data_IF_302707577678
#
_entry.id   IF_302707577678
#
_cell.length_a   1.000
_cell.length_b   1.000
_cell.length_c   1.000
_cell.angle_alpha   90.00
_cell.angle_beta   90.00
_cell.angle_gamma   90.00
#
_symmetry.space_group_name_H-M   'P 1'
#
loop_
_entity.id
_entity.type
_entity.pdbx_description
1 polymer ?
#
# COMPACT_ATOMS: atom_id res chain seq x y z
N UNK A 1 1.33 10.00 -9.90
CA UNK A 1 2.70 11.00 -10.07
C UNK A 1 2.44 12.45 -8.60
N UNK A 2 3.34 12.71 -7.76
CA UNK A 2 3.21 13.50 -6.73
C UNK A 2 3.40 14.69 -7.47
N UNK A 3 2.21 15.40 -8.03
CA UNK A 3 2.58 17.18 -8.39
C UNK A 3 3.69 18.04 -7.70
N UNK A 4 4.63 17.97 -7.94
CA UNK A 4 5.91 18.89 -7.16
C UNK A 4 5.53 20.18 -7.65
N UNK A 5 5.14 21.34 -6.89
CA UNK A 5 5.46 22.31 -7.01
C UNK A 5 6.08 23.33 -7.34
N UNK A 6 6.33 24.01 -8.69
CA UNK A 6 7.16 25.06 -9.13
C UNK A 6 7.40 25.91 -9.18
N UNK A 7 7.74 27.13 -8.73
CA UNK A 7 7.86 28.56 -8.02
C UNK A 7 8.67 29.55 -9.44
N UNK A 8 7.49 30.45 -9.92
CA UNK A 8 8.18 31.11 -11.21
C UNK A 8 9.59 32.03 -10.68
N UNK A 9 10.60 31.71 -11.70
CA UNK A 9 11.91 32.36 -11.43
C UNK A 9 12.10 33.91 -12.00
N UNK A 10 11.10 34.49 -12.21
CA UNK A 10 10.76 36.11 -12.41
C UNK A 10 10.70 36.33 -11.28
N UNK A 11 10.09 36.30 -10.35
CA UNK A 11 8.85 36.40 -9.13
C UNK A 11 10.17 36.12 -7.76
N UNK A 12 11.34 35.28 -8.07
CA UNK A 12 12.24 35.27 -7.33
C UNK A 12 13.80 35.92 -7.17
N UNK A 13 13.67 36.49 -8.36
CA UNK A 13 14.80 36.84 -8.83
C UNK A 13 14.43 39.03 -8.71
N UNK A 14 12.95 39.24 -8.85
CA UNK A 14 12.65 40.85 -9.09
C UNK A 14 12.79 41.25 -7.96
N UNK A 15 12.45 41.21 -6.52
CA UNK A 15 13.00 41.67 -5.33
C UNK A 15 14.44 41.72 -4.63
N UNK A 16 15.20 40.99 -5.59
CA UNK A 16 17.02 41.15 -5.30
C UNK A 16 17.51 42.16 -6.14
N UNK A 17 18.91 43.12 -5.32
CA UNK A 17 19.55 43.69 -6.17
C UNK A 17 20.43 43.56 -7.11
N UNK A 18 19.99 42.30 -7.73
CA UNK A 18 20.46 41.82 -9.16
C UNK A 18 19.81 42.36 -10.27
N UNK A 19 20.57 42.96 -10.59
CA UNK A 19 19.97 43.53 -12.43
C UNK A 19 19.49 42.78 -13.28
N UNK A 20 18.36 42.76 -13.83
CA UNK A 20 17.84 42.25 -14.60
C UNK A 20 18.91 41.71 -15.76
N UNK A 21 19.61 42.39 -15.86
CA UNK A 21 20.52 41.55 -17.38
C UNK A 21 21.45 40.17 -16.64
N UNK A 22 21.25 40.31 -15.61
CA UNK A 22 22.16 39.17 -14.79
C UNK A 22 21.17 37.96 -14.49
N UNK A 23 19.79 38.14 -14.57
CA UNK A 23 18.62 37.01 -13.97
C UNK A 23 19.32 35.73 -14.96
N UNK A 24 19.43 35.44 -15.97
CA UNK A 24 19.67 34.44 -16.61
C UNK A 24 20.57 33.38 -16.19
N UNK A 25 22.03 34.37 -15.45
CA UNK A 25 22.71 33.68 -14.90
C UNK A 25 22.89 33.12 -13.70
N UNK A 26 21.98 33.69 -13.18
CA UNK A 26 21.36 33.19 -11.77
C UNK A 26 20.66 32.28 -11.94
N UNK A 27 20.21 31.69 -12.71
CA UNK A 27 18.84 31.01 -13.20
C UNK A 27 19.87 29.65 -13.36
N UNK A 28 20.92 29.93 -14.37
CA UNK A 28 21.72 28.63 -15.15
C UNK A 28 22.23 28.62 -13.52
N UNK A 29 23.26 29.04 -12.47
CA UNK A 29 23.88 28.64 -11.56
C UNK A 29 22.99 27.77 -10.67
N UNK A 30 21.56 27.91 -10.82
CA UNK A 30 20.81 26.93 -9.82
C UNK A 30 20.23 25.97 -10.55
N UNK A 31 20.33 26.52 -11.43
CA UNK A 31 19.95 24.64 -12.79
C UNK A 31 21.03 23.90 -12.54
N UNK A 32 21.88 24.08 -12.85
CA UNK A 32 23.13 23.10 -12.82
C UNK A 32 23.39 22.14 -11.30
N UNK A 33 22.60 23.26 -10.15
CA UNK A 33 22.46 22.63 -9.00
C UNK A 33 21.34 21.50 -8.20
N UNK A 34 20.47 21.43 -10.32
CA UNK A 34 19.09 20.94 -9.73
C UNK A 34 18.12 21.45 -9.13
N UNK A 35 18.22 22.61 -8.73
CA UNK A 35 17.18 23.87 -8.10
C UNK A 35 16.22 24.27 -9.11
N UNK A 36 16.82 24.15 -10.11
CA UNK A 36 15.58 25.22 -10.93
C UNK A 36 15.52 24.52 -12.34
N UNK A 37 14.95 24.52 -13.55
CA UNK A 37 14.90 24.27 -14.64
C UNK A 37 14.18 25.27 -15.39
N UNK A 38 14.07 25.08 -16.56
CA UNK A 38 13.58 25.84 -17.83
C UNK A 38 12.78 25.33 -18.69
N UNK A 39 11.83 25.77 -18.58
CA UNK A 39 10.65 25.02 -19.46
C UNK A 39 10.34 25.97 -20.46
N UNK A 40 10.75 25.02 -21.59
CA UNK A 40 10.14 25.89 -23.54
C UNK A 40 8.48 25.90 -23.73
N UNK A 41 8.23 26.31 -24.04
CA UNK A 41 6.66 25.92 -24.32
C UNK A 41 6.03 25.80 -25.67
N UNK A 42 5.56 25.12 -25.98
CA UNK A 42 5.02 24.79 -27.55
C UNK A 42 4.49 26.06 -28.34
N UNK A 43 3.81 25.90 -29.40
CA UNK A 43 3.81 27.22 -30.38
C UNK A 43 2.12 27.20 -30.12
N UNK A 44 1.52 27.20 -29.41
CA UNK A 44 0.26 27.22 -28.71
C UNK A 44 0.00 28.07 -27.61
N UNK A 45 0.86 28.06 -26.62
CA UNK A 45 1.16 28.69 -25.78
C UNK A 45 2.47 29.65 -25.62
N UNK A 46 2.45 31.48 -25.98
CA UNK A 46 2.97 32.31 -26.07
C UNK A 46 3.08 33.02 -25.02
N UNK A 47 4.17 33.12 -24.24
CA UNK A 47 4.48 33.99 -23.38
C UNK A 47 5.32 35.46 -23.29
N UNK A 48 4.73 36.23 -23.20
CA UNK A 48 5.28 38.23 -23.35
C UNK A 48 6.70 37.55 -23.18
N UNK A 49 8.15 36.94 -23.61
CA UNK A 49 8.89 37.15 -23.11
C UNK A 49 9.97 37.15 -24.19
N UNK A 50 11.06 37.47 -24.41
CA UNK A 50 12.09 37.67 -25.39
C UNK A 50 12.15 36.41 -25.71
N UNK A 51 12.26 34.52 -25.19
CA UNK A 51 12.36 33.54 -25.30
C UNK A 51 10.37 32.92 -25.22
N UNK A 52 10.21 31.87 -25.66
CA UNK A 52 8.85 31.18 -25.00
C UNK A 52 9.24 30.30 -24.24
N UNK A 53 10.11 30.69 -22.65
CA UNK A 53 10.31 30.14 -21.75
C UNK A 53 10.63 30.22 -20.81
N UNK A 54 10.37 29.56 -19.60
CA UNK A 54 10.48 30.13 -18.53
C UNK A 54 11.10 29.88 -17.40
N UNK A 55 11.93 30.06 -16.15
CA UNK A 55 12.36 29.26 -14.85
C UNK A 55 11.57 28.74 -14.41
N UNK A 56 12.20 28.19 -13.92
CA UNK A 56 11.14 26.96 -12.59
C UNK A 56 11.75 26.95 -11.61
N UNK A 57 11.77 27.13 -10.40
CA UNK A 57 12.30 26.55 -9.07
C UNK A 57 11.83 25.10 -8.21
N UNK A 58 12.05 24.65 -7.51
CA UNK A 58 11.99 23.63 -6.74
C UNK A 58 10.93 24.18 -5.46
N UNK A 59 10.73 23.79 -4.57
CA UNK A 59 11.03 24.25 -3.54
C UNK A 59 12.34 24.47 -2.34
N UNK A 60 13.14 23.49 -2.71
CA UNK A 60 14.47 23.50 -2.03
C UNK A 60 15.52 24.72 -2.43
N UNK A 61 15.35 24.68 -3.73
CA UNK A 61 15.90 25.81 -5.01
C UNK A 61 15.23 27.51 -4.66
N UNK A 62 14.04 27.42 -4.01
CA UNK A 62 13.21 29.06 -3.43
C UNK A 62 13.86 29.15 -2.18
N UNK A 63 14.16 28.47 -1.78
CA UNK A 63 14.56 28.46 -0.10
C UNK A 63 15.86 29.11 -0.17
N UNK A 64 17.02 28.34 -1.35
CA UNK A 64 18.13 28.76 -1.35
C UNK A 64 18.70 29.86 -1.99
N UNK A 65 17.48 30.31 -2.86
CA UNK A 65 17.58 31.72 -3.29
C UNK A 65 17.24 32.75 -2.40
N UNK A 66 16.29 32.43 -1.63
CA UNK A 66 15.80 33.33 -0.29
C UNK A 66 17.39 33.87 0.77
N UNK A 67 17.49 32.34 1.30
CA UNK A 67 18.47 32.53 1.95
C UNK A 67 20.50 32.91 1.91
N UNK A 68 20.22 32.64 0.15
CA UNK A 68 21.27 33.09 -0.31
C UNK A 68 21.38 34.66 -0.72
N UNK A 69 20.18 35.33 -0.79
CA UNK A 69 20.09 36.67 -1.49
C UNK A 69 19.15 37.98 -1.41
N UNK A 70 18.45 37.02 -0.03
CA UNK A 70 17.22 38.88 0.71
C UNK A 70 17.90 38.43 2.25
N UNK A 71 17.53 40.07 2.35
CA UNK A 71 17.67 39.94 3.84
C UNK A 71 17.81 39.54 5.16
N UNK A 72 18.12 39.38 5.87
CA UNK A 72 17.46 38.65 7.11
C UNK A 72 16.09 39.16 7.67
N UNK A 73 15.37 40.05 7.32
CA UNK A 73 14.30 40.74 7.67
C UNK A 73 13.26 39.58 6.44
N UNK A 74 13.41 39.58 5.34
CA UNK A 74 12.97 38.74 4.35
C UNK A 74 13.06 37.24 4.68
N UNK A 75 14.34 36.83 5.03
CA UNK A 75 14.28 35.42 5.44
C UNK A 75 13.65 35.05 6.64
N UNK A 76 13.54 35.85 7.42
CA UNK A 76 12.46 36.00 8.56
C UNK A 76 11.44 35.51 8.00
N UNK A 77 10.94 36.39 7.28
CA UNK A 77 9.19 36.43 6.90
C UNK A 77 8.54 35.19 6.00
N UNK A 78 10.08 34.84 5.15
CA UNK A 78 9.61 33.35 4.70
C UNK A 78 9.49 32.43 5.24
N UNK A 79 10.48 32.57 6.24
CA UNK A 79 9.95 31.29 7.66
C UNK A 79 8.83 31.55 8.14
N UNK A 80 8.37 32.33 8.63
CA UNK A 80 6.66 32.52 9.05
C UNK A 80 5.76 31.98 7.95
N UNK A 81 6.12 32.87 6.99
CA UNK A 81 4.84 32.14 6.05
C UNK A 81 4.97 31.07 5.75
N UNK A 82 5.79 30.34 5.84
CA UNK A 82 6.42 29.08 5.32
C UNK A 82 5.78 28.10 6.59
N UNK A 83 5.58 28.10 8.01
CA UNK A 83 4.84 27.97 9.29
C UNK A 83 3.55 28.03 9.29
N UNK A 84 2.95 29.44 9.05
CA UNK A 84 1.71 29.90 8.67
C UNK A 84 0.92 28.62 7.72
N UNK A 85 1.71 28.44 6.70
CA UNK A 85 1.02 27.63 5.84
C UNK A 85 0.91 26.16 5.77
N UNK A 86 2.22 26.02 6.88
CA UNK A 86 2.00 24.04 7.01
C UNK A 86 0.59 24.16 8.53
N UNK A 87 0.30 25.10 9.21
CA UNK A 87 -0.54 25.26 10.37
C UNK A 87 -1.85 25.76 8.89
N UNK A 88 -1.89 26.16 8.11
CA UNK A 88 -3.10 26.13 7.46
C UNK A 88 -3.82 24.86 6.90
N UNK A 89 -2.41 24.37 6.20
CA UNK A 89 -3.07 23.19 5.52
C UNK A 89 -3.45 21.56 6.37
N UNK A 90 -2.83 22.38 7.47
CA UNK A 90 -3.63 20.74 8.54
C UNK A 90 -4.79 20.86 9.20
N UNK A 91 -4.65 22.23 9.54
CA UNK A 91 -6.43 22.17 10.43
C UNK A 91 -7.46 22.02 9.41
N UNK A 92 -7.67 21.95 8.33
CA UNK A 92 -8.75 21.83 7.51
C UNK A 92 -8.90 20.33 7.61
N UNK A 93 -8.32 19.24 7.46
CA UNK A 93 -8.45 17.98 7.95
C UNK A 93 -8.82 17.62 9.28
N UNK A 94 -7.70 18.11 10.35
CA UNK A 94 -8.25 17.63 11.58
C UNK A 94 -9.72 18.58 12.47
N UNK A 95 -9.88 19.59 11.62
CA UNK A 95 -11.45 20.01 11.65
C UNK A 95 -12.46 18.96 11.09
N UNK A 96 -12.53 18.95 10.11
CA UNK A 96 -12.89 17.47 9.49
C UNK A 96 -13.37 16.16 9.96
N UNK A 97 -12.16 15.72 10.24
CA UNK A 97 -12.10 14.60 11.61
C UNK A 97 -12.90 14.81 12.77
N UNK A 98 -13.04 16.13 13.50
CA UNK A 98 -13.32 16.58 14.72
C UNK A 98 -14.61 16.62 14.34
N UNK A 99 -15.30 16.99 13.24
CA UNK A 99 -16.53 17.41 13.20
C UNK A 99 -17.50 15.55 12.68
N UNK A 100 -16.22 14.54 11.94
CA UNK A 100 -16.91 13.31 11.75
C UNK A 100 -17.29 12.76 13.19
N UNK A 101 -16.46 12.68 14.15
CA UNK A 101 -16.25 12.52 15.56
C UNK A 101 -17.18 13.21 16.10
N UNK A 102 -18.10 13.87 16.36
CA UNK A 102 -19.09 14.82 16.70
C UNK A 102 -20.16 14.46 16.23
N UNK A 103 -20.28 14.42 14.77
CA UNK A 103 -21.54 13.58 14.36
C UNK A 103 -21.67 12.16 14.71
N UNK A 104 -20.61 10.99 15.08
CA UNK A 104 -21.08 10.02 15.70
C UNK A 104 -21.44 9.68 17.38
N UNK A 105 -20.80 11.17 17.98
CA UNK A 105 -21.46 10.86 19.22
C UNK A 105 -22.80 10.99 19.38
N UNK A 106 -23.32 12.30 18.41
CA UNK A 106 -24.90 12.46 18.65
C UNK A 106 -25.44 11.33 18.22
N UNK A 107 -24.97 10.72 16.50
CA UNK A 107 -25.70 9.56 16.26
C UNK A 107 -25.57 8.72 17.71
N UNK A 108 -24.83 8.08 18.53
CA UNK A 108 -24.70 7.04 19.68
C UNK A 108 -25.68 7.75 20.57
N UNK A 109 -26.11 9.12 20.66
CA UNK A 109 -26.89 9.72 21.93
C UNK A 109 -28.23 9.86 21.61
N UNK A 110 -28.51 9.74 20.56
CA UNK A 110 -30.00 9.50 20.00
C UNK A 110 -30.53 7.63 20.21
N UNK A 111 -31.92 7.88 20.62
CA UNK A 111 -32.16 6.41 20.84
C UNK A 111 -31.68 5.16 19.95
N UNK A 112 -30.54 4.40 20.57
CA UNK A 112 -30.71 3.10 19.88
C UNK A 112 -31.52 2.21 18.87
N UNK A 113 -31.68 2.42 17.97
CA UNK A 113 -32.40 1.59 17.51
C UNK A 113 -31.16 0.17 16.55
N UNK A 114 -29.83 0.67 16.73
CA UNK A 114 -29.05 0.02 16.78
C UNK A 114 -29.09 -1.30 17.28
N UNK A 115 -28.52 -2.76 16.73
CA UNK A 115 -28.36 -3.81 16.83
C UNK A 115 -26.59 -4.15 17.48
N UNK A 116 -27.17 -4.77 18.38
CA UNK A 116 -25.55 -4.91 18.98
C UNK A 116 -24.63 -5.00 18.63
N UNK A 117 -24.54 -6.05 17.79
CA UNK A 117 -23.06 -6.42 17.10
C UNK A 117 -22.75 -5.26 16.26
N UNK A 118 -23.54 -4.39 15.49
CA UNK A 118 -23.15 -3.24 15.28
C UNK A 118 -22.28 -2.14 16.00
N UNK A 119 -22.83 -1.99 17.29
CA UNK A 119 -21.99 -1.12 18.15
C UNK A 119 -20.87 -2.07 18.96
N UNK A 120 -20.58 -3.29 18.75
CA UNK A 120 -19.57 -3.99 19.30
C UNK A 120 -18.39 -3.57 18.32
N UNK A 121 -19.32 -3.63 16.76
CA UNK A 121 -18.05 -3.38 15.67
C UNK A 121 -17.17 -2.00 15.13
N UNK A 122 -18.47 -1.01 15.78
CA UNK A 122 -18.10 0.60 16.09
C UNK A 122 -16.72 0.74 16.83
N UNK A 123 -17.18 -0.52 18.28
CA UNK A 123 -16.72 -0.22 19.27
C UNK A 123 -15.04 -0.45 18.96
N UNK A 124 -14.58 -1.48 17.82
CA UNK A 124 -13.31 -2.08 17.87
C UNK A 124 -12.46 -1.16 16.73
N UNK A 125 -13.75 -0.28 16.16
CA UNK A 125 -13.04 0.28 15.06
C UNK A 125 -12.47 1.64 15.87
N UNK A 126 -12.96 2.11 16.69
CA UNK A 126 -12.92 3.40 17.77
C UNK A 126 -11.64 3.36 18.61
N UNK A 127 -11.53 1.91 18.73
CA UNK A 127 -9.86 1.58 19.40
C UNK A 127 -8.79 1.50 19.01
N UNK A 128 -8.98 0.94 17.64
CA UNK A 128 -8.34 1.35 16.68
C UNK A 128 -7.25 2.02 15.88
N UNK A 129 -8.24 3.35 15.65
CA UNK A 129 -8.36 4.21 15.52
C UNK A 129 -7.50 4.97 16.50
N UNK A 130 -8.37 5.22 17.71
CA UNK A 130 -6.90 5.33 19.02
C UNK A 130 -5.57 4.59 18.80
N UNK A 131 -5.35 3.85 19.06
CA UNK A 131 -4.15 2.38 18.97
C UNK A 131 -3.53 3.15 17.37
N UNK A 132 -4.50 3.24 15.98
CA UNK A 132 -3.05 3.93 14.99
C UNK A 132 -2.73 5.49 15.34
N UNK A 133 -3.34 6.16 16.25
CA UNK A 133 -2.90 8.26 16.42
C UNK A 133 -1.84 7.56 17.52
N UNK A 134 -1.76 6.76 18.49
CA UNK A 134 -0.99 6.78 19.24
C UNK A 134 0.62 6.31 18.32
N UNK A 135 0.47 5.52 17.38
CA UNK A 135 1.84 4.44 16.70
C UNK A 135 1.63 3.13 17.12
N UNK A 136 0.78 2.14 17.92
CA UNK A 136 0.73 1.57 18.63
C UNK A 136 -0.24 0.43 18.13
N UNK A 137 -0.88 0.72 16.83
CA UNK A 137 -1.50 -0.69 16.16
C UNK A 137 -0.73 -1.83 15.60
N UNK A 138 -1.00 -2.93 16.44
CA UNK A 138 -0.67 -3.98 16.11
C UNK A 138 -1.52 -4.76 14.69
N UNK A 139 -0.39 -5.98 14.26
CA UNK A 139 -1.46 -6.51 13.34
C UNK A 139 -2.53 -7.59 13.95
N UNK A 140 -2.49 -8.11 14.68
CA UNK A 140 -3.28 -8.74 15.66
C UNK A 140 -4.92 -8.18 15.95
N UNK A 141 -4.12 -6.79 16.40
CA UNK A 141 -5.75 -5.51 16.57
C UNK A 141 -6.01 -5.35 15.25
N UNK A 142 -5.36 -5.28 13.87
CA UNK A 142 -6.29 -4.90 13.09
C UNK A 142 -6.93 -5.97 12.31
N UNK A 143 -6.65 -7.33 12.38
CA UNK A 143 -7.09 -8.94 12.12
C UNK A 143 -8.52 -8.82 12.28
N UNK A 144 -8.15 -8.30 13.78
CA UNK A 144 -9.74 -8.89 14.53
C UNK A 144 -10.91 -7.57 13.90
N UNK A 145 -10.28 -6.30 13.91
CA UNK A 145 -11.69 -5.11 13.05
C UNK A 145 -11.77 -5.97 11.86
N UNK A 146 -10.64 -6.15 11.31
CA UNK A 146 -10.75 -6.77 9.43
C UNK A 146 -11.86 -7.97 9.95
N UNK A 147 -11.31 -8.73 10.37
CA UNK A 147 -13.03 -9.82 10.75
C UNK A 147 -13.98 -9.98 11.34
N UNK A 148 -14.50 -8.98 11.97
CA UNK A 148 -15.25 -8.06 12.62
C UNK A 148 -16.20 -7.19 11.54
N UNK A 149 -15.58 -6.68 10.58
CA UNK A 149 -15.74 -5.78 9.55
C UNK A 149 -16.75 -6.61 8.45
N UNK A 150 -16.02 -7.71 8.16
CA UNK A 150 -16.32 -9.08 7.08
C UNK A 150 -17.52 -9.69 7.50
N UNK A 151 -17.82 -9.90 8.71
CA UNK A 151 -18.67 -10.81 9.84
C UNK A 151 -20.08 -9.95 9.72
N UNK A 152 -19.87 -8.15 9.94
CA UNK A 152 -20.98 -7.55 9.95
C UNK A 152 -22.43 -7.74 9.83
N UNK A 153 -22.25 -7.82 8.26
CA UNK A 153 -23.94 -7.91 7.97
C UNK A 153 -23.19 -8.92 6.57
N UNK A 154 -24.35 -9.84 5.67
CA UNK A 154 -24.07 -9.73 4.51
C UNK A 154 -23.89 -8.53 3.74
N UNK A 155 -22.89 -9.05 2.67
CA UNK A 155 -22.28 -7.89 1.61
C UNK A 155 -23.00 -8.82 0.36
N UNK A 156 -23.85 -9.41 0.05
CA UNK A 156 -24.84 -9.80 -0.61
C UNK A 156 -24.11 -10.77 -1.55
N UNK A 157 -24.04 -11.07 -2.64
CA UNK A 157 -23.76 -11.94 -3.92
C UNK A 157 -22.44 -12.31 -3.93
N UNK A 158 -22.00 -13.60 -3.99
CA UNK A 158 -20.59 -13.92 -4.13
C UNK A 158 -20.22 -14.35 -5.64
N UNK A 159 -21.07 -14.14 -6.81
CA UNK A 159 -20.85 -13.90 -7.88
C UNK A 159 -20.56 -12.42 -8.50
N UNK A 160 -21.35 -11.16 -7.31
CA UNK A 160 -21.03 -10.28 -7.85
C UNK A 160 -20.23 -9.17 -6.97
N UNK A 161 -19.68 -9.40 -5.79
CA UNK A 161 -19.33 -9.22 -4.34
C UNK A 161 -18.11 -8.35 -4.98
N UNK A 162 -18.26 -6.96 -4.44
CA UNK A 162 -16.97 -6.05 -4.97
C UNK A 162 -15.84 -6.46 -3.84
N UNK A 163 -16.00 -6.55 -2.74
CA UNK A 163 -15.72 -6.82 -1.35
C UNK A 163 -14.47 -7.55 -1.63
N UNK A 164 -15.33 -9.13 -1.98
CA UNK A 164 -14.69 -10.43 -2.33
C UNK A 164 -13.76 -10.05 -3.34
N UNK A 165 -13.67 -9.59 -3.93
CA UNK A 165 -13.05 -9.12 -5.69
C UNK A 165 -11.96 -8.19 -4.73
N UNK A 166 -12.08 -7.52 -4.31
CA UNK A 166 -11.03 -6.87 -3.73
C UNK A 166 -9.98 -7.26 -3.11
N UNK A 167 -10.67 -7.91 -1.95
CA UNK A 167 -9.88 -8.99 -1.11
C UNK A 167 -9.76 -10.09 -1.73
N UNK A 168 -9.92 -10.78 -2.56
CA UNK A 168 -9.51 -11.77 -3.62
C UNK A 168 -7.96 -11.51 -4.59
N UNK A 169 -8.30 -9.98 -4.95
CA UNK A 169 -7.14 -9.48 -5.95
C UNK A 169 -5.95 -9.14 -5.01
N UNK A 170 -6.50 -8.45 -3.59
CA UNK A 170 -4.97 -7.83 -2.52
C UNK A 170 -4.22 -9.49 -2.29
N UNK A 171 -5.06 -10.74 -1.82
CA UNK A 171 -4.65 -11.84 -1.47
C UNK A 171 -3.52 -12.29 -2.79
N UNK A 172 -3.94 -12.31 -3.89
CA UNK A 172 -3.67 -12.92 -5.24
C UNK A 172 -2.26 -12.09 -5.45
N UNK A 173 -2.46 -10.59 -5.24
CA UNK A 173 -0.65 -9.69 -5.21
C UNK A 173 0.14 -9.99 -4.44
N UNK A 174 0.03 -10.54 -3.25
CA UNK A 174 0.53 -10.92 -2.50
C UNK A 174 1.54 -11.74 -2.28
N UNK A 175 0.85 -13.12 -2.59
CA UNK A 175 0.94 -14.35 -3.04
C UNK A 175 1.54 -14.44 -4.42
N UNK A 176 1.41 -13.57 -5.58
CA UNK A 176 2.30 -13.43 -6.55
C UNK A 176 3.76 -12.95 -6.55
N UNK A 177 3.72 -11.84 -5.61
CA UNK A 177 4.86 -11.50 -5.21
C UNK A 177 5.96 -12.31 -3.99
N UNK A 178 5.15 -13.07 -3.72
CA UNK A 178 5.88 -14.00 -2.79
C UNK A 178 6.37 -14.87 -3.62
N UNK A 179 5.96 -15.34 -4.77
CA UNK A 179 6.22 -16.40 -5.95
C UNK A 179 7.74 -16.87 -6.05
N UNK A 180 8.52 -15.69 -6.10
CA UNK A 180 10.14 -15.95 -6.62
C UNK A 180 10.76 -16.52 -5.35
N UNK A 181 10.41 -16.04 -4.28
CA UNK A 181 10.75 -17.11 -2.84
C UNK A 181 10.72 -18.12 -2.69
N UNK A 182 9.25 -18.41 -2.89
CA UNK A 182 8.66 -20.04 -3.23
C UNK A 182 8.95 -20.90 -3.79
N UNK A 183 9.55 -20.55 -5.37
CA UNK A 183 9.87 -21.08 -6.45
C UNK A 183 11.52 -21.96 -5.47
N UNK A 184 12.74 -20.44 -5.35
CA UNK A 184 13.69 -20.75 -4.94
C UNK A 184 13.66 -22.10 -3.66
N UNK A 185 13.05 -21.68 -2.93
CA UNK A 185 12.97 -22.76 -2.36
C UNK A 185 12.31 -24.29 -2.09
N UNK A 186 11.23 -24.29 -3.12
CA UNK A 186 11.10 -25.07 -3.69
C UNK A 186 12.59 -25.75 -4.84
N UNK A 187 13.36 -25.20 -5.35
CA UNK A 187 14.26 -25.42 -6.36
C UNK A 187 15.35 -26.14 -5.28
N UNK A 188 15.77 -25.49 -3.96
CA UNK A 188 16.50 -26.16 -2.55
C UNK A 188 16.40 -27.35 -2.45
N UNK A 189 14.52 -27.38 -1.90
CA UNK A 189 14.45 -28.08 -1.57
C UNK A 189 14.71 -29.64 -2.71
N UNK A 190 14.01 -29.53 -3.63
CA UNK A 190 14.37 -30.34 -4.88
C UNK A 190 15.85 -30.78 -5.01
N UNK A 191 16.85 -29.80 -5.22
CA UNK A 191 18.19 -30.15 -5.35
C UNK A 191 18.38 -31.40 -4.12
N UNK A 192 18.05 -30.56 -2.29
CA UNK A 192 18.45 -31.82 -1.64
C UNK A 192 17.72 -33.16 -1.55
N UNK A 193 16.50 -33.46 -2.40
CA UNK A 193 15.87 -34.79 -2.39
C UNK A 193 16.34 -35.14 -3.61
N UNK A 194 16.63 -35.09 -4.31
CA UNK A 194 16.50 -35.33 -5.94
C UNK A 194 16.44 -37.13 -5.99
N UNK A 195 17.57 -37.24 -4.77
CA UNK A 195 18.05 -38.92 -4.94
C UNK A 195 17.27 -39.89 -3.68
N UNK A 196 16.14 -39.16 -3.61
CA UNK A 196 15.41 -39.54 -2.22
C UNK A 196 13.89 -39.30 -2.90
N UNK A 197 13.09 -39.49 -4.18
CA UNK A 197 12.34 -39.05 -4.03
C UNK A 197 11.15 -40.01 -3.89
N UNK A 198 11.42 -41.64 -3.63
CA UNK A 198 10.47 -42.37 -3.18
C UNK A 198 10.12 -42.44 -1.82
N UNK A 199 10.70 -41.29 -1.18
CA UNK A 199 11.35 -40.96 0.46
C UNK A 199 10.65 -39.61 0.75
N UNK A 200 9.82 -39.22 0.09
CA UNK A 200 9.17 -37.76 0.40
C UNK A 200 8.52 -37.73 1.36
N UNK A 201 8.50 -36.22 2.52
CA UNK A 201 8.21 -36.61 3.71
C UNK A 201 5.80 -36.21 3.15
N UNK A 202 5.35 -36.53 4.43
CA UNK A 202 3.80 -36.36 4.20
C UNK A 202 3.99 -35.35 3.48
N UNK A 203 2.44 -35.14 2.91
CA UNK A 203 1.98 -34.18 1.96
C UNK A 203 1.99 -32.85 2.93
N UNK A 204 1.34 -32.37 3.95
CA UNK A 204 1.04 -32.10 5.52
C UNK A 204 2.43 -31.17 5.77
N UNK A 205 3.62 -32.12 5.85
CA UNK A 205 4.62 -31.80 5.84
C UNK A 205 5.49 -30.40 4.85
N UNK A 206 5.44 -31.08 3.66
CA UNK A 206 5.96 -30.64 2.67
C UNK A 206 4.99 -28.86 2.12
N UNK A 207 3.69 -28.90 2.02
CA UNK A 207 3.29 -28.02 2.14
C UNK A 207 3.23 -27.02 3.39
N UNK A 208 3.47 -27.00 4.39
CA UNK A 208 4.02 -26.44 5.74
C UNK A 208 5.40 -26.07 5.35
N UNK A 209 6.47 -26.57 5.18
CA UNK A 209 7.81 -26.29 4.96
C UNK A 209 7.34 -25.10 3.71
N UNK A 210 6.90 -25.68 2.39
CA UNK A 210 7.51 -25.09 1.25
C UNK A 210 6.42 -23.60 0.92
N UNK A 211 5.31 -23.42 1.22
CA UNK A 211 4.58 -22.92 0.61
C UNK A 211 3.85 -21.89 2.13
N UNK A 212 3.36 -20.49 2.07
CA UNK A 212 2.98 -19.49 2.79
C UNK A 212 2.18 -20.36 3.46
N UNK A 213 1.92 -20.09 4.83
CA UNK A 213 0.36 -20.39 5.91
C UNK A 213 -0.62 -19.91 5.37
N UNK A 214 -0.82 -18.25 4.97
CA UNK A 214 -1.71 -17.90 4.50
C UNK A 214 -2.22 -18.72 3.23
N UNK A 215 -1.69 -19.04 2.26
CA UNK A 215 -2.03 -19.88 1.49
C UNK A 215 -2.43 -21.20 1.71
N UNK A 216 -2.36 -21.67 2.43
CA UNK A 216 -2.61 -22.98 2.83
C UNK A 216 -3.91 -22.87 3.89
N UNK A 217 -4.19 -21.64 4.54
CA UNK A 217 -5.08 -21.14 5.17
C UNK A 217 -6.22 -20.91 4.11
N UNK A 218 -5.98 -20.14 3.32
CA UNK A 218 -7.07 -20.20 1.98
C UNK A 218 -7.76 -20.93 1.25
N UNK A 219 -6.66 -22.35 1.15
CA UNK A 219 -7.35 -23.19 0.09
C UNK A 219 -7.94 -24.35 0.98
N UNK A 220 -7.65 -24.69 2.12
CA UNK A 220 -8.36 -25.10 3.46
C UNK A 220 -9.54 -24.74 3.47
N UNK A 221 -9.66 -23.65 3.81
CA UNK A 221 -11.11 -23.15 4.15
C UNK A 221 -12.01 -23.28 2.93
N UNK A 222 -11.38 -23.08 1.61
CA UNK A 222 -12.21 -22.91 0.22
C UNK A 222 -13.07 -24.73 -0.24
N UNK A 223 -11.70 -25.22 0.56
CA UNK A 223 -11.82 -26.82 0.64
C UNK A 223 -12.83 -27.56 1.45
N UNK A 224 -13.11 -26.36 2.06
CA UNK A 224 -14.74 -26.74 3.41
C UNK A 224 -13.72 -27.25 4.41
N UNK A 225 -12.73 -27.27 4.98
CA UNK A 225 -11.90 -27.43 5.90
C UNK A 225 -11.85 -26.64 6.78
N UNK A 226 -11.92 -26.54 8.32
CA UNK A 226 -11.75 -26.08 8.99
C UNK A 226 -10.95 -26.53 10.46
N UNK A 227 -10.52 -25.63 11.69
CA UNK A 227 -10.15 -25.95 12.77
C UNK A 227 -11.07 -26.96 13.08
N UNK A 228 -11.70 -27.39 13.16
CA UNK A 228 -12.93 -28.45 13.70
C UNK A 228 -13.12 -29.69 12.80
N UNK A 229 -12.54 -29.84 11.80
CA UNK A 229 -12.31 -30.59 11.26
C UNK A 229 -11.77 -32.02 11.49
N UNK A 230 -11.98 -33.32 11.97
CA UNK A 230 -11.70 -35.02 12.14
C UNK A 230 -10.09 -34.30 11.85
N UNK A 231 -8.93 -34.62 12.39
CA UNK A 231 -7.63 -34.90 12.16
C UNK A 231 -7.58 -36.09 10.55
N UNK A 232 -8.05 -36.63 10.91
CA UNK A 232 -7.40 -37.75 9.19
C UNK A 232 -8.27 -37.59 8.09
N UNK A 233 -9.16 -36.03 8.29
CA UNK A 233 -10.17 -35.79 7.17
C UNK A 233 -9.07 -34.33 6.55
N UNK A 234 -8.75 -33.59 7.84
CA UNK A 234 -7.49 -33.20 7.71
C UNK A 234 -6.06 -33.20 6.73
N UNK A 235 -5.60 -35.09 6.84
CA UNK A 235 -4.69 -35.70 6.15
C UNK A 235 -4.70 -35.85 4.95
N UNK A 236 -6.18 -36.53 4.94
CA UNK A 236 -6.31 -36.82 3.48
C UNK A 236 -6.90 -35.87 2.77
N UNK A 237 -7.13 -34.61 2.56
CA UNK A 237 -7.10 -33.71 1.52
C UNK A 237 -5.51 -32.85 1.59
N UNK A 238 -4.48 -32.85 2.18
CA UNK A 238 -3.33 -32.50 2.26
C UNK A 238 -2.91 -32.80 0.68
N UNK A 239 -3.13 -34.04 0.61
CA UNK A 239 -2.14 -34.27 -1.16
C UNK A 239 -2.74 -33.18 -2.12
N UNK A 240 -4.29 -32.97 -1.90
CA UNK A 240 -4.80 -31.92 -2.85
C UNK A 240 -4.03 -31.14 -2.81
N UNK A 241 -4.76 -30.05 -1.72
CA UNK A 241 -3.95 -28.82 -1.44
C UNK A 241 -2.70 -28.48 -2.15
N UNK A 242 -1.41 -29.55 -1.35
CA UNK A 242 -0.69 -29.85 -2.07
C UNK A 242 -0.11 -29.41 -3.98
N UNK A 243 -1.35 -30.22 -4.50
CA UNK A 243 -1.03 -30.01 -5.79
C UNK A 243 -1.49 -28.41 -6.49
N UNK A 244 -2.58 -28.11 -5.48
CA UNK A 244 -3.09 -26.43 -5.71
C UNK A 244 -1.89 -25.79 -5.68
N UNK A 245 -1.33 -25.82 -4.85
CA UNK A 245 0.09 -24.61 -4.21
C UNK A 245 0.93 -25.14 -5.72
N UNK A 246 1.45 -26.37 -6.15
CA UNK A 246 2.29 -26.49 -6.79
C UNK A 246 1.60 -25.94 -7.99
N UNK A 247 0.60 -26.43 -8.42
CA UNK A 247 0.48 -25.70 -9.54
C UNK A 247 -0.30 -24.55 -9.69
N UNK A 248 -0.68 -23.61 -8.80
CA UNK A 248 -0.84 -22.05 -8.17
C UNK A 248 0.63 -21.43 -8.23
N UNK A 249 1.44 -21.89 -7.84
CA UNK A 249 3.17 -21.37 -8.19
C UNK A 249 3.60 -21.69 -9.19
N UNK A 250 3.18 -22.41 -9.71
CA UNK A 250 4.35 -22.69 -10.80
C UNK A 250 5.18 -23.77 -10.79
N UNK A 251 5.36 -24.58 -9.40
CA UNK A 251 6.31 -25.44 -8.79
C UNK A 251 5.99 -26.27 -8.47
N UNK A 252 6.64 -27.43 -9.38
CA UNK A 252 6.49 -28.94 -9.61
C UNK A 252 7.21 -29.30 -8.66
N UNK A 253 6.80 -29.58 -7.48
CA UNK A 253 7.78 -30.23 -6.17
C UNK A 253 7.41 -32.49 -6.25
N UNK A 254 6.19 -32.39 -6.38
CA UNK A 254 6.02 -33.81 -6.87
C UNK A 254 5.70 -33.75 -8.24
N UNK A 255 6.60 -35.17 -8.46
CA UNK A 255 5.86 -35.61 -9.70
C UNK A 255 5.03 -35.29 -10.51
N UNK A 256 3.70 -34.25 -10.49
CA UNK A 256 2.89 -34.71 -10.48
C UNK A 256 2.34 -35.27 -11.59
N UNK A 257 3.06 -35.33 -12.61
CA UNK A 257 2.71 -35.75 -14.24
C UNK A 257 2.66 -37.19 -14.25
N UNK A 258 3.46 -38.15 -13.50
CA UNK A 258 3.66 -39.29 -13.56
C UNK A 258 3.16 -40.75 -12.93
N UNK A 259 2.50 -40.11 -11.86
CA UNK A 259 1.54 -40.85 -10.95
C UNK A 259 -0.21 -40.59 -10.64
N UNK A 260 -0.44 -39.49 -10.89
CA UNK A 260 -2.01 -38.46 -10.56
C UNK A 260 -2.53 -39.22 -11.76
N UNK A 261 -2.06 -39.10 -12.89
CA UNK A 261 -2.65 -40.13 -14.09
C UNK A 261 -2.87 -41.61 -13.35
N UNK A 262 -2.41 -42.13 -13.17
CA UNK A 262 -2.32 -43.49 -12.88
C UNK A 262 -3.05 -44.04 -11.80
N UNK A 263 -3.52 -42.80 -10.48
CA UNK A 263 -4.19 -43.45 -9.26
C UNK A 263 -5.40 -43.13 -9.17
N UNK A 264 -5.69 -41.49 -10.37
CA UNK A 264 -7.17 -41.53 -10.13
C UNK A 264 -7.72 -41.85 -11.08
N UNK A 265 -7.18 -42.48 -12.34
CA UNK A 265 -7.91 -43.17 -13.02
C UNK A 265 -8.11 -44.70 -12.54
N UNK A 266 -7.75 -45.42 -11.47
CA UNK A 266 -7.69 -46.41 -11.11
C UNK A 266 -8.61 -46.84 -9.60
N UNK A 267 -9.72 -46.22 -10.07
CA UNK A 267 -11.30 -46.44 -9.98
C UNK A 267 -12.05 -47.25 -10.52
#
# INVERSE_FOLDING_TARGET
HPVIPLYLGADLLSNTNIRTENHPRYHAKFAKKGLATKIHFSSGLKVPAANNSLWFYSIQGLFRVAFEMYSKQEQLAVLENFQSFQTEQSQPLVSSVRQKLRSLDDQLSSEPQSCTEQLETVSLLLENINRYIKGNLEEKDATETVLALLKAKDWGSVYSSSLLSCVGRWLGQQFHAANSSISQKVEGFKVQHIERISDLPPAEELATELFPEAMQTLLLHWMGLSEESSLEKRRSEYPILLLILEFANHNLITGVAHVLYSSLICK
#
